data_IF_035925813345
#
_entry.id   IF_035925813345
#
_cell.length_a   1.000
_cell.length_b   1.000
_cell.length_c   1.000
_cell.angle_alpha   90.00
_cell.angle_beta   90.00
_cell.angle_gamma   90.00
#
_symmetry.space_group_name_H-M   'P 1'
#
loop_
_entity.id
_entity.type
_entity.pdbx_description
1 polymer ?
#
# COMPACT_ATOMS: atom_id res chain seq x y z
N UNK A 1 -26.92 19.45 0.12
CA UNK A 1 -28.03 18.73 -0.45
C UNK A 1 -27.18 17.84 -1.41
N UNK A 2 -27.04 19.40 -2.76
CA UNK A 2 -26.47 18.79 -3.91
C UNK A 2 -25.51 17.59 -3.99
N UNK A 3 -24.30 16.74 -3.28
CA UNK A 3 -23.64 15.77 -2.74
C UNK A 3 -25.01 14.49 -2.73
N UNK A 4 -25.20 14.99 -1.11
CA UNK A 4 -26.29 13.87 -0.64
C UNK A 4 -27.22 13.54 -1.95
N UNK A 5 -27.53 14.48 -2.60
CA UNK A 5 -28.57 14.27 -3.63
C UNK A 5 -28.31 13.59 -4.85
N UNK A 6 -27.19 13.53 -5.28
CA UNK A 6 -25.92 12.83 -6.15
C UNK A 6 -25.73 11.52 -5.69
N UNK A 7 -25.19 11.15 -4.82
CA UNK A 7 -25.00 9.94 -4.10
C UNK A 7 -26.78 9.22 -3.90
N UNK A 8 -28.03 9.73 -3.56
CA UNK A 8 -28.87 9.14 -3.49
C UNK A 8 -29.69 8.76 -5.34
N UNK A 9 -29.27 9.67 -5.96
CA UNK A 9 -30.02 9.72 -7.41
C UNK A 9 -28.94 8.74 -8.38
N UNK A 10 -28.06 8.98 -8.14
CA UNK A 10 -26.96 7.87 -8.87
C UNK A 10 -25.59 7.52 -8.35
N UNK A 11 -25.78 6.72 -7.27
CA UNK A 11 -24.52 5.90 -6.09
C UNK A 11 -24.19 5.60 -7.24
N UNK A 12 -24.05 4.97 -8.27
CA UNK A 12 -23.03 4.56 -8.64
C UNK A 12 -21.82 5.05 -9.39
N UNK A 13 -22.53 5.88 -10.16
CA UNK A 13 -21.45 7.25 -10.55
C UNK A 13 -20.80 7.73 -10.13
N UNK A 14 -21.73 8.06 -9.11
CA UNK A 14 -21.01 9.02 -7.65
C UNK A 14 -20.02 8.50 -7.35
N UNK A 15 -20.30 7.06 -7.03
CA UNK A 15 -18.61 6.21 -5.87
C UNK A 15 -17.94 6.09 -6.91
N UNK A 16 -17.99 6.05 -9.17
CA UNK A 16 -17.12 6.31 -9.34
C UNK A 16 -16.37 7.41 -9.43
N UNK A 17 -16.58 8.28 -9.73
CA UNK A 17 -16.30 9.44 -9.55
C UNK A 17 -15.33 10.57 -8.58
N UNK A 18 -16.06 9.66 -7.08
CA UNK A 18 -14.91 9.95 -5.79
C UNK A 18 -13.99 9.05 -6.05
N UNK A 19 -13.92 7.71 -6.50
CA UNK A 19 -12.81 6.64 -6.91
C UNK A 19 -11.82 8.14 -8.02
N UNK A 20 -11.90 8.48 -9.13
CA UNK A 20 -11.15 9.19 -9.82
C UNK A 20 -10.85 10.36 -9.14
N UNK A 21 -11.40 11.37 -8.42
CA UNK A 21 -10.97 12.18 -7.60
C UNK A 21 -9.92 11.88 -6.62
N UNK A 22 -9.85 10.77 -5.68
CA UNK A 22 -9.02 10.68 -4.54
C UNK A 22 -7.93 9.55 -4.67
N UNK A 23 -8.45 8.66 -5.52
CA UNK A 23 -7.33 7.55 -6.08
C UNK A 23 -7.29 6.28 -5.43
N UNK A 24 -7.73 6.97 -3.49
CA UNK A 24 -7.61 5.63 -3.10
C UNK A 24 -8.63 5.43 -2.01
N UNK A 25 -9.19 4.39 -1.85
CA UNK A 25 -10.14 3.57 -1.14
C UNK A 25 -10.53 4.50 0.46
N UNK A 26 -9.46 4.98 0.72
CA UNK A 26 -9.03 5.29 2.18
C UNK A 26 -10.23 6.63 2.15
N UNK A 27 -9.83 7.69 0.92
CA UNK A 27 -10.18 8.92 0.57
C UNK A 27 -11.26 8.82 0.44
N UNK A 28 -12.16 7.94 -0.13
CA UNK A 28 -13.36 7.49 -0.78
C UNK A 28 -13.95 7.28 0.49
N UNK A 29 -13.31 6.59 1.61
CA UNK A 29 -14.29 5.94 2.86
C UNK A 29 -14.52 7.38 3.67
N UNK A 30 -13.35 8.15 3.51
CA UNK A 30 -13.66 9.58 4.50
C UNK A 30 -14.35 10.48 4.40
N UNK A 31 -14.79 10.83 3.02
CA UNK A 31 -15.48 11.52 2.01
C UNK A 31 -16.89 11.48 2.11
N UNK A 32 -17.01 9.45 2.77
CA UNK A 32 -18.61 8.91 2.53
C UNK A 32 -18.90 9.09 4.22
N UNK A 33 -17.54 9.49 5.09
CA UNK A 33 -18.01 9.46 7.00
C UNK A 33 -18.10 10.88 6.65
N UNK A 34 -17.52 11.24 6.24
CA UNK A 34 -18.36 13.25 6.45
C UNK A 34 -19.32 13.50 5.86
N UNK A 35 -20.12 12.93 4.62
CA UNK A 35 -21.27 13.06 4.22
C UNK A 35 -22.22 12.63 5.12
N UNK A 36 -21.76 10.94 6.01
CA UNK A 36 -22.88 10.43 6.89
C UNK A 36 -22.98 11.58 8.24
N UNK A 37 -21.91 12.09 8.39
CA UNK A 37 -21.95 12.82 9.54
C UNK A 37 -22.33 14.45 9.81
N UNK A 38 -22.24 15.29 8.21
CA UNK A 38 -22.89 16.00 7.62
C UNK A 38 -24.93 16.20 7.68
N UNK A 39 -25.02 14.81 7.35
CA UNK A 39 -26.30 14.25 6.94
C UNK A 39 -26.98 12.98 7.63
N UNK A 40 -27.42 13.11 9.48
CA UNK A 40 -27.06 12.25 9.93
C UNK A 40 -28.34 11.47 9.60
N UNK A 41 -29.38 11.87 9.52
CA UNK A 41 -30.67 11.21 8.55
C UNK A 41 -30.59 10.24 7.88
N UNK A 42 -29.49 10.36 6.79
CA UNK A 42 -29.18 9.22 6.08
C UNK A 42 -27.82 8.75 5.90
N UNK A 43 -27.64 8.80 7.08
CA UNK A 43 -26.53 8.07 7.22
C UNK A 43 -25.99 6.68 7.16
N UNK A 44 -27.28 5.80 7.93
CA UNK A 44 -27.76 4.27 7.05
C UNK A 44 -27.16 4.06 6.09
N UNK A 45 -27.83 5.09 4.55
CA UNK A 45 -27.69 4.60 3.23
C UNK A 45 -25.64 4.83 3.13
N UNK A 46 -24.81 5.90 3.96
CA UNK A 46 -23.65 5.75 3.21
C UNK A 46 -23.16 4.32 3.88
N UNK A 47 -23.60 3.82 4.86
CA UNK A 47 -22.37 2.34 6.50
C UNK A 47 -21.85 1.30 5.05
N UNK A 48 -22.79 0.97 4.31
CA UNK A 48 -22.53 -0.15 3.22
C UNK A 48 -21.42 0.06 2.43
N UNK A 49 -21.25 1.66 1.77
CA UNK A 49 -20.19 2.09 0.92
C UNK A 49 -18.56 2.03 2.05
N UNK A 50 -19.61 2.61 2.75
CA UNK A 50 -17.76 3.05 4.19
C UNK A 50 -17.08 2.01 4.45
N UNK A 51 -18.50 0.67 5.29
CA UNK A 51 -17.45 -0.48 5.50
C UNK A 51 -16.90 -1.02 4.43
N UNK A 52 -17.50 -0.90 2.77
CA UNK A 52 -16.34 -1.69 1.91
C UNK A 52 -15.45 -0.83 1.48
N UNK A 53 -15.42 0.44 1.41
CA UNK A 53 -14.46 0.84 1.10
C UNK A 53 -13.33 1.28 2.17
N UNK A 54 -13.70 1.13 3.64
CA UNK A 54 -12.87 0.53 4.64
C UNK A 54 -11.69 -0.86 4.12
N UNK A 55 -12.90 -1.60 4.14
CA UNK A 55 -11.79 -2.95 3.88
C UNK A 55 -10.82 -3.17 2.74
N UNK A 56 -11.50 -2.29 1.73
CA UNK A 56 -10.69 -2.03 0.39
C UNK A 56 -9.47 -1.64 1.13
N UNK A 57 -9.07 -0.53 1.82
CA UNK A 57 -8.24 0.54 2.51
C UNK A 57 -7.27 -0.38 2.96
N UNK A 58 -8.08 -1.26 4.49
CA UNK A 58 -7.21 -2.12 5.02
C UNK A 58 -6.20 -3.21 4.26
N UNK A 59 -7.01 -3.67 3.11
CA UNK A 59 -6.37 -4.92 2.47
C UNK A 59 -5.01 -3.65 1.45
N UNK A 60 -5.10 -2.83 0.83
CA UNK A 60 -4.36 -2.22 0.17
C UNK A 60 -3.11 -2.19 1.32
N UNK A 61 -3.53 -1.74 2.09
CA UNK A 61 -2.24 -1.32 3.47
C UNK A 61 -1.98 -2.73 4.18
N UNK A 62 -2.22 -3.39 3.84
CA UNK A 62 -1.60 -5.13 4.26
C UNK A 62 -0.80 -5.76 3.40
N UNK A 63 -1.17 -5.73 1.67
CA UNK A 63 -0.72 -5.66 0.64
C UNK A 63 0.68 -4.86 0.75
N UNK A 64 0.28 -3.23 0.89
CA UNK A 64 1.93 -2.63 1.00
C UNK A 64 2.92 -3.24 1.82
N UNK A 65 2.43 -3.39 3.20
CA UNK A 65 3.18 -3.54 4.18
C UNK A 65 3.86 -5.22 3.92
N UNK A 66 3.31 -6.21 3.82
CA UNK A 66 4.26 -7.73 2.66
C UNK A 66 4.78 -7.37 1.75
N UNK A 67 4.50 -6.16 1.13
CA UNK A 67 5.61 -6.13 -0.27
C UNK A 67 6.93 -5.62 0.50
N UNK A 68 6.62 -4.27 1.23
CA UNK A 68 7.74 -3.78 2.08
C UNK A 68 8.35 -5.02 2.92
N UNK A 69 7.72 -5.63 3.91
CA UNK A 69 8.44 -6.77 4.40
C UNK A 69 9.28 -7.71 3.79
N UNK A 70 8.59 -8.18 2.35
CA UNK A 70 9.58 -9.27 1.46
C UNK A 70 10.83 -8.57 0.95
N UNK A 71 10.28 -7.08 0.53
CA UNK A 71 11.89 -6.16 0.02
C UNK A 71 12.78 -6.33 0.95
N UNK A 72 12.80 -5.81 2.18
CA UNK A 72 13.49 -5.97 3.54
C UNK A 72 14.31 -7.28 3.84
N UNK A 73 13.41 -8.56 3.88
CA UNK A 73 14.16 -9.51 3.82
C UNK A 73 15.01 -9.91 2.49
N UNK A 74 14.80 -9.87 0.74
CA UNK A 74 15.60 -9.69 -0.11
C UNK A 74 16.67 -8.68 0.38
N UNK A 75 16.59 -7.75 0.78
CA UNK A 75 17.88 -6.93 0.95
C UNK A 75 19.35 -7.74 2.10
N UNK A 76 18.19 -8.06 3.07
CA UNK A 76 19.04 -8.69 4.06
C UNK A 76 19.30 -10.26 3.46
N UNK A 77 18.87 -10.95 2.93
CA UNK A 77 19.30 -12.00 2.13
C UNK A 77 20.10 -11.99 1.07
N UNK A 78 20.34 -10.34 0.32
CA UNK A 78 21.08 -10.15 -0.77
C UNK A 78 22.47 -9.97 0.20
N UNK A 79 22.18 -9.35 1.50
CA UNK A 79 23.56 -8.97 2.23
C UNK A 79 24.13 -10.30 3.22
N UNK A 80 23.49 -11.35 3.39
CA UNK A 80 23.58 -12.95 4.01
C UNK A 80 24.12 -13.82 2.94
N UNK A 81 23.66 -13.73 1.74
CA UNK A 81 24.11 -14.55 1.30
C UNK A 81 25.16 -14.40 -0.31
N UNK A 82 26.05 -13.88 -0.13
CA UNK A 82 27.20 -13.68 -0.75
C UNK A 82 27.83 -12.54 -1.21
N UNK A 83 28.94 -11.79 -0.62
CA UNK A 83 29.94 -11.05 -1.68
C UNK A 83 31.33 -10.66 -0.63
N UNK A 84 32.19 -10.97 -1.02
CA UNK A 84 33.59 -10.84 -0.28
C UNK A 84 33.00 -9.50 0.62
N UNK A 85 32.86 -9.22 1.78
CA UNK A 85 33.36 -8.24 2.54
C UNK A 85 34.13 -7.27 2.67
N UNK A 86 34.27 -5.93 2.34
CA UNK A 86 35.39 -5.29 2.81
C UNK A 86 36.90 -5.76 1.77
N UNK A 87 36.47 -5.61 0.49
CA UNK A 87 37.81 -5.86 0.00
C UNK A 87 38.15 -4.50 -0.70
N UNK A 88 39.48 -4.42 -0.25
CA UNK A 88 40.06 -3.30 -0.55
C UNK A 88 40.28 -2.44 -2.09
N UNK A 89 39.89 -3.58 -2.92
CA UNK A 89 39.95 -3.35 -4.37
C UNK A 89 38.06 -3.64 -5.28
N UNK A 90 37.61 -3.48 -4.43
CA UNK A 90 36.17 -3.09 -5.07
C UNK A 90 35.48 -4.78 -4.94
N UNK A 91 34.40 -4.89 -4.91
CA UNK A 91 33.83 -6.29 -5.37
C UNK A 91 32.91 -6.53 -6.83
N UNK A 92 34.16 -6.26 -7.65
CA UNK A 92 33.57 -6.27 -9.21
C UNK A 92 32.94 -7.53 -9.87
N UNK A 93 32.69 -7.99 -10.91
CA UNK A 93 31.84 -9.05 -11.64
C UNK A 93 32.18 -10.26 -11.40
N UNK A 94 33.93 -10.13 -10.20
CA UNK A 94 34.53 -11.32 -10.91
C UNK A 94 34.89 -11.78 -9.05
N UNK A 95 34.21 -10.97 -8.33
CA UNK A 95 34.02 -11.52 -6.88
C UNK A 95 35.73 -10.97 -6.24
N UNK A 96 36.33 -11.40 -5.32
CA UNK A 96 37.63 -10.43 -4.74
C UNK A 96 38.27 -11.72 -4.45
N UNK A 97 39.73 -12.45 -5.18
CA UNK A 97 40.49 -12.80 -4.91
C UNK A 97 41.48 -12.95 -4.13
N UNK A 98 41.28 -11.79 -2.93
CA UNK A 98 42.21 -12.18 -1.73
C UNK A 98 41.53 -12.91 -1.19
N UNK A 99 42.42 -14.20 -0.32
CA UNK A 99 42.06 -15.07 0.44
C UNK A 99 42.20 -14.34 2.26
N UNK A 100 40.59 -15.03 2.65
CA UNK A 100 40.18 -14.26 4.04
C UNK A 100 38.95 -13.36 3.93
N UNK A 101 38.87 -13.09 2.68
CA UNK A 101 38.04 -11.56 2.29
C UNK A 101 36.62 -11.92 2.14
N UNK A 102 36.73 -13.44 1.13
CA UNK A 102 35.38 -14.07 0.40
C UNK A 102 35.28 -15.79 1.27
N UNK A 103 33.54 -15.65 1.71
CA UNK A 103 33.39 -17.06 2.31
C UNK A 103 33.53 -17.96 0.70
N UNK A 104 34.92 -19.24 0.95
CA UNK A 104 34.98 -19.94 0.12
C UNK A 104 33.40 -20.79 0.40
N UNK A 105 32.44 -21.10 -0.42
CA UNK A 105 31.38 -22.11 0.05
C UNK A 105 31.75 -23.11 0.12
N UNK A 106 32.36 -23.60 1.68
CA UNK A 106 32.29 -25.25 1.85
C UNK A 106 31.08 -26.17 1.83
#
# INVERSE_FOLDING_TARGET
MKEMMGYVTNRKTYLENLCECYGEPEGVADHLKALAKKYPLFSKMFQRDIRRFTEEADRQNEWAYQRELKYKQKMQEERESGGCMDCPWGNGAGGCSIPGYCQENM
#
